data_IF_625898984290
#
_entry.id   IF_625898984290
#
_cell.length_a   1.000
_cell.length_b   1.000
_cell.length_c   1.000
_cell.angle_alpha   90.00
_cell.angle_beta   90.00
_cell.angle_gamma   90.00
#
_symmetry.space_group_name_H-M   'P 1'
#
loop_
_entity.id
_entity.type
_entity.pdbx_description
1 polymer ?
#
# COMPACT_ATOMS: atom_id res chain seq x y z
N UNK A 1 3.77 56.66 43.94
CA UNK A 1 4.78 56.41 43.23
C UNK A 1 4.34 54.23 42.98
N UNK A 2 3.68 54.25 42.23
CA UNK A 2 3.66 52.26 41.05
C UNK A 2 2.42 52.07 40.51
N UNK A 3 2.37 52.61 39.43
CA UNK A 3 1.55 52.14 38.12
C UNK A 3 2.33 52.19 37.05
N UNK A 4 2.65 50.98 36.81
CA UNK A 4 3.12 50.01 35.05
C UNK A 4 4.17 48.76 35.73
N UNK A 5 3.00 47.76 36.39
CA UNK A 5 3.83 46.40 36.51
C UNK A 5 3.18 45.32 35.40
N UNK A 6 1.90 45.66 34.52
CA UNK A 6 0.83 45.06 33.83
C UNK A 6 0.13 44.64 32.68
N UNK A 7 1.64 45.04 31.52
CA UNK A 7 2.17 44.83 30.28
C UNK A 7 3.00 44.02 29.66
N UNK A 8 3.86 43.70 30.76
CA UNK A 8 4.95 42.94 30.41
C UNK A 8 4.84 41.24 30.17
N UNK A 9 3.51 40.59 30.54
CA UNK A 9 3.30 38.92 30.80
C UNK A 9 2.17 38.42 30.05
N UNK A 10 2.06 39.31 29.04
CA UNK A 10 0.96 39.13 28.05
C UNK A 10 1.92 38.52 26.41
N UNK A 11 2.89 39.57 25.99
CA UNK A 11 3.55 39.40 25.33
C UNK A 11 4.93 38.18 25.23
N UNK A 12 4.94 37.66 26.63
CA UNK A 12 5.86 36.08 26.14
C UNK A 12 4.99 35.05 26.22
N UNK A 13 3.63 35.16 26.70
CA UNK A 13 2.55 34.08 26.70
C UNK A 13 2.18 33.90 25.18
N UNK A 14 2.22 34.81 24.28
CA UNK A 14 1.80 34.67 23.29
C UNK A 14 2.57 34.48 21.87
N UNK A 15 3.85 34.30 22.15
CA UNK A 15 5.41 33.85 21.47
C UNK A 15 5.39 32.02 21.13
N UNK A 16 4.65 31.78 22.39
CA UNK A 16 4.84 29.93 22.67
C UNK A 16 3.73 29.28 22.50
N UNK A 17 2.42 29.97 21.56
CA UNK A 17 1.56 29.25 21.18
C UNK A 17 1.48 29.16 19.63
N UNK A 18 2.37 28.91 18.51
CA UNK A 18 1.71 28.56 17.60
C UNK A 18 3.15 28.15 16.93
N UNK A 19 3.68 27.28 17.42
CA UNK A 19 4.89 25.65 17.19
C UNK A 19 3.30 24.76 16.94
N UNK A 20 2.45 24.46 16.75
CA UNK A 20 1.79 23.19 16.15
C UNK A 20 2.07 23.39 14.93
N UNK A 21 2.94 22.64 14.51
CA UNK A 21 3.28 22.52 12.76
C UNK A 21 3.40 20.90 13.26
N UNK A 22 3.06 20.19 12.35
CA UNK A 22 3.07 18.88 11.75
C UNK A 22 4.58 19.60 11.26
N UNK A 23 5.08 18.17 11.91
CA UNK A 23 6.38 17.56 11.12
C UNK A 23 5.98 17.08 10.16
N UNK A 24 5.66 18.31 8.69
CA UNK A 24 6.19 17.43 7.55
C UNK A 24 7.61 17.57 7.10
N UNK A 25 8.32 16.63 7.58
CA UNK A 25 9.84 16.67 7.34
C UNK A 25 9.77 17.16 5.68
N UNK A 26 10.42 18.46 5.92
CA UNK A 26 11.29 18.72 4.60
C UNK A 26 12.11 18.09 4.38
N UNK A 27 11.93 17.32 3.00
CA UNK A 27 13.13 16.53 2.26
C UNK A 27 14.18 18.17 2.17
N UNK A 28 15.61 17.84 2.28
CA UNK A 28 16.49 19.04 2.34
C UNK A 28 16.58 19.62 0.81
N UNK A 29 16.69 20.33 0.43
CA UNK A 29 17.16 21.17 -0.49
C UNK A 29 18.43 20.77 -1.20
N UNK A 30 18.24 19.02 -2.03
CA UNK A 30 19.84 18.68 -2.22
C UNK A 30 19.44 19.14 -3.91
N UNK A 31 20.59 18.97 -4.16
CA UNK A 31 20.85 19.53 -5.87
C UNK A 31 21.01 18.45 -6.32
N UNK A 32 21.59 17.36 -6.16
CA UNK A 32 21.34 15.56 -6.40
C UNK A 32 20.22 15.39 -7.00
N UNK A 33 19.16 15.78 -5.68
CA UNK A 33 17.19 15.36 -6.00
C UNK A 33 17.31 15.97 -7.02
N UNK A 34 17.22 17.38 -7.13
CA UNK A 34 16.94 18.33 -8.20
C UNK A 34 17.55 17.86 -9.81
N UNK A 35 18.84 17.32 -9.53
CA UNK A 35 19.31 17.01 -10.81
C UNK A 35 18.69 15.52 -11.30
N UNK A 36 18.49 14.57 -9.94
CA UNK A 36 17.34 14.06 -10.17
C UNK A 36 15.80 14.04 -10.86
N UNK A 37 15.49 14.98 -9.92
CA UNK A 37 13.80 14.93 -10.85
C UNK A 37 14.04 15.66 -11.83
N UNK A 38 14.82 16.67 -12.51
CA UNK A 38 15.36 16.85 -13.55
C UNK A 38 15.46 16.29 -15.05
N UNK A 39 16.37 14.99 -14.48
CA UNK A 39 17.11 13.74 -15.44
C UNK A 39 15.64 13.18 -15.83
N UNK A 40 14.50 13.05 -14.01
CA UNK A 40 13.31 12.41 -14.61
C UNK A 40 12.58 12.95 -15.35
N UNK A 41 12.32 14.32 -15.66
CA UNK A 41 11.47 15.51 -16.48
C UNK A 41 12.15 15.23 -17.86
N UNK A 42 13.33 15.02 -18.14
CA UNK A 42 13.69 14.97 -19.40
C UNK A 42 13.57 13.59 -20.07
N UNK A 43 13.76 12.18 -19.07
CA UNK A 43 13.35 10.86 -19.60
C UNK A 43 12.26 10.73 -19.76
N UNK A 44 11.10 11.64 -19.23
CA UNK A 44 9.87 11.38 -19.61
C UNK A 44 8.87 12.18 -20.87
N UNK A 45 10.37 13.18 -21.75
CA UNK A 45 10.74 13.77 -22.67
C UNK A 45 10.89 12.82 -23.84
N UNK A 46 11.62 11.72 -23.43
CA UNK A 46 12.73 11.41 -24.29
C UNK A 46 12.00 9.88 -25.11
N UNK A 47 11.34 9.75 -24.03
CA UNK A 47 10.20 8.09 -24.40
C UNK A 47 8.81 8.33 -25.68
N UNK A 48 9.13 9.58 -26.18
CA UNK A 48 8.32 9.81 -26.88
C UNK A 48 8.68 9.89 -28.74
N UNK A 49 9.99 9.59 -28.57
CA UNK A 49 10.12 9.78 -29.89
C UNK A 49 11.51 8.42 -30.42
N UNK A 50 11.07 7.07 -29.73
CA UNK A 50 12.21 5.93 -30.47
C UNK A 50 11.50 4.72 -31.08
N UNK A 51 11.37 4.59 -31.42
CA UNK A 51 10.83 3.01 -32.22
C UNK A 51 11.78 1.73 -32.36
N UNK A 52 12.64 1.31 -31.26
CA UNK A 52 13.65 0.35 -31.38
C UNK A 52 13.88 -0.38 -30.35
N UNK A 53 13.89 -1.74 -31.04
CA UNK A 53 13.98 -3.14 -29.87
C UNK A 53 15.08 -2.91 -28.93
N UNK A 54 14.80 -2.98 -27.87
CA UNK A 54 15.82 -3.24 -26.55
C UNK A 54 15.49 -2.56 -25.46
N UNK A 55 15.06 -2.54 -24.63
CA UNK A 55 15.08 -2.63 -23.26
C UNK A 55 14.04 -3.06 -22.21
N UNK A 56 14.15 -4.50 -21.59
CA UNK A 56 13.47 -5.60 -20.48
C UNK A 56 13.64 -4.74 -19.53
N UNK A 57 13.58 -3.68 -18.76
CA UNK A 57 14.65 -3.14 -17.55
C UNK A 57 13.94 -2.36 -16.79
N UNK A 58 12.33 -1.83 -17.14
CA UNK A 58 11.98 -1.50 -16.06
C UNK A 58 10.53 -2.13 -15.84
N UNK A 59 11.39 -2.71 -14.58
CA UNK A 59 10.23 -3.50 -13.48
C UNK A 59 9.98 -2.74 -12.81
N UNK A 60 8.69 -2.17 -12.01
CA UNK A 60 8.81 -1.64 -11.15
C UNK A 60 8.48 -2.90 -10.46
N UNK A 61 8.23 -2.37 -9.10
CA UNK A 61 7.59 -3.68 -8.08
C UNK A 61 6.43 -4.28 -8.19
N UNK A 62 6.08 -4.78 -8.07
CA UNK A 62 4.50 -5.35 -8.24
C UNK A 62 4.30 -4.99 -7.15
N UNK A 63 2.74 -5.07 -7.07
CA UNK A 63 2.16 -5.06 -6.29
C UNK A 63 1.61 -5.55 -5.40
N UNK A 64 1.84 -7.06 -5.96
CA UNK A 64 1.70 -8.18 -4.57
C UNK A 64 2.95 -8.25 -4.04
N UNK A 65 4.40 -8.09 -4.57
CA UNK A 65 5.69 -8.00 -3.57
C UNK A 65 5.25 -7.31 -2.71
N UNK A 66 5.34 -5.58 -3.17
CA UNK A 66 4.76 -4.38 -2.23
C UNK A 66 3.82 -4.92 -1.00
N UNK A 67 2.76 -5.72 -1.30
CA UNK A 67 2.23 -6.33 0.07
C UNK A 67 2.69 -7.30 1.25
N UNK A 68 3.83 -8.16 0.05
CA UNK A 68 4.01 -9.21 1.19
C UNK A 68 5.16 -8.73 1.74
N UNK A 69 6.00 -7.67 1.31
CA UNK A 69 6.95 -7.08 2.00
C UNK A 69 6.50 -6.66 3.63
N UNK A 70 5.45 -5.66 3.16
CA UNK A 70 4.86 -4.64 4.14
C UNK A 70 4.22 -5.71 5.28
N UNK A 71 3.58 -6.44 4.94
CA UNK A 71 2.66 -7.75 5.91
C UNK A 71 3.99 -8.69 6.45
N UNK A 72 4.80 -8.78 6.04
CA UNK A 72 5.79 -9.26 6.57
C UNK A 72 6.78 -8.23 7.38
N UNK A 73 6.88 -7.51 7.39
CA UNK A 73 7.62 -6.22 8.36
C UNK A 73 6.58 -6.08 9.12
N UNK A 74 5.59 -6.01 9.33
CA UNK A 74 4.87 -5.90 10.39
C UNK A 74 4.43 -7.37 11.14
N UNK A 75 4.33 -8.48 10.48
CA UNK A 75 4.59 -9.68 11.23
C UNK A 75 5.56 -9.82 12.39
N UNK A 76 6.42 -9.23 11.71
CA UNK A 76 8.26 -9.77 12.57
C UNK A 76 8.04 -9.15 13.59
N UNK A 77 8.09 -7.44 13.13
CA UNK A 77 8.12 -6.35 14.19
C UNK A 77 6.64 -6.51 15.56
N UNK A 78 5.84 -7.35 15.06
CA UNK A 78 4.78 -7.95 16.40
C UNK A 78 5.05 -8.69 17.09
N UNK A 79 6.10 -9.58 16.82
CA UNK A 79 6.62 -10.66 17.05
C UNK A 79 8.00 -11.22 17.60
N UNK A 80 8.35 -9.58 17.41
CA UNK A 80 9.92 -9.91 18.60
C UNK A 80 10.24 -10.06 19.81
N UNK A 81 11.02 -10.78 19.70
CA UNK A 81 11.74 -11.16 21.53
C UNK A 81 12.88 -9.96 21.84
N UNK A 82 13.19 -9.69 22.69
CA UNK A 82 12.07 -9.50 23.99
C UNK A 82 10.80 -8.51 23.70
N UNK A 83 9.55 -8.56 24.83
CA UNK A 83 8.85 -7.79 23.54
C UNK A 83 8.64 -5.97 23.29
N UNK A 84 8.30 -5.82 22.62
CA UNK A 84 8.12 -3.68 22.44
C UNK A 84 6.81 -3.47 22.78
N UNK A 85 7.40 -2.27 23.36
CA UNK A 85 6.28 -1.59 24.29
C UNK A 85 5.49 -0.40 23.28
N UNK A 86 6.53 -0.52 22.32
CA UNK A 86 5.94 0.89 21.78
C UNK A 86 5.93 0.50 20.15
N UNK A 87 6.23 -0.47 19.47
CA UNK A 87 6.18 -1.01 18.11
C UNK A 87 5.56 -0.22 17.33
N UNK A 88 5.48 0.93 16.27
CA UNK A 88 5.00 1.31 15.75
C UNK A 88 4.17 0.12 14.22
N UNK A 89 2.88 0.72 14.06
CA UNK A 89 2.39 0.24 12.62
C UNK A 89 3.58 0.66 11.16
N UNK A 90 3.49 0.14 10.77
CA UNK A 90 4.23 0.71 9.41
C UNK A 90 3.74 0.30 8.39
N UNK A 91 3.17 1.35 7.49
CA UNK A 91 2.79 1.48 6.12
C UNK A 91 3.95 1.72 5.24
N UNK A 92 3.20 1.78 3.96
CA UNK A 92 3.64 1.30 2.92
C UNK A 92 3.95 2.90 2.35
N UNK A 93 5.01 3.81 1.72
CA UNK A 93 5.59 4.98 1.30
C UNK A 93 6.00 4.99 0.13
N UNK A 94 5.19 5.66 -1.22
CA UNK A 94 5.22 5.41 -2.56
C UNK A 94 6.49 6.65 -2.61
N UNK A 95 6.92 7.83 -2.32
CA UNK A 95 8.07 8.51 -1.74
C UNK A 95 9.18 7.81 -1.69
N UNK A 96 9.69 6.75 -1.05
CA UNK A 96 10.28 6.00 -0.45
C UNK A 96 10.59 4.90 -1.55
N UNK A 97 10.03 4.30 -1.91
CA UNK A 97 9.96 3.32 -3.31
C UNK A 97 10.23 4.21 -4.48
N UNK A 98 9.83 5.35 -4.32
CA UNK A 98 10.64 5.90 -6.00
C UNK A 98 12.31 6.76 -5.92
N UNK A 99 12.53 6.87 -4.49
CA UNK A 99 13.91 7.12 -3.48
C UNK A 99 14.65 5.81 -3.70
N UNK A 100 14.18 4.87 -3.45
CA UNK A 100 14.53 3.31 -3.60
C UNK A 100 14.99 3.10 -5.47
N UNK A 101 14.09 2.71 -6.05
CA UNK A 101 13.97 2.71 -7.21
C UNK A 101 15.06 3.15 -8.02
N UNK A 102 15.41 4.56 -7.93
CA UNK A 102 16.56 5.31 -8.83
C UNK A 102 17.71 5.07 -7.96
N UNK A 103 17.93 4.32 -6.62
CA UNK A 103 19.05 3.68 -5.89
C UNK A 103 19.53 2.13 -6.46
N UNK A 104 18.62 1.51 -6.99
CA UNK A 104 18.47 0.38 -7.38
C UNK A 104 19.03 0.45 -8.79
N UNK A 105 19.02 1.38 -9.50
CA UNK A 105 18.90 1.30 -10.64
C UNK A 105 20.69 1.74 -11.39
N UNK A 106 21.09 2.08 -9.92
CA UNK A 106 23.04 2.56 -9.82
C UNK A 106 23.91 1.61 -10.23
N UNK A 107 22.75 0.45 -9.49
CA UNK A 107 23.98 -1.04 -9.45
C UNK A 107 24.83 -1.01 -8.92
N UNK A 108 24.83 -0.07 -7.75
CA UNK A 108 25.91 -0.13 -6.85
C UNK A 108 25.48 -0.97 -5.70
N UNK A 109 26.89 -1.86 -5.28
CA UNK A 109 26.49 -2.66 -3.80
C UNK A 109 26.86 -1.72 -2.51
N UNK A 110 26.08 -0.25 -2.62
CA UNK A 110 26.50 0.45 -1.13
C UNK A 110 25.27 1.09 -1.11
N UNK A 111 25.34 1.94 0.63
CA UNK A 111 24.41 2.59 0.59
C UNK A 111 24.02 3.86 -0.10
N UNK A 112 22.72 4.55 -0.58
CA UNK A 112 23.12 5.62 -0.73
C UNK A 112 21.62 6.44 -1.70
N UNK A 113 21.17 7.23 -2.01
CA UNK A 113 22.14 8.61 -2.24
C UNK A 113 22.62 9.27 -1.24
N UNK A 114 24.00 9.83 -0.50
CA UNK A 114 24.80 10.00 0.52
C UNK A 114 23.89 11.29 1.31
N UNK A 115 23.61 12.03 0.84
CA UNK A 115 22.47 13.11 1.17
C UNK A 115 21.18 12.63 1.63
N UNK A 116 20.54 11.81 0.86
CA UNK A 116 19.42 11.37 2.22
C UNK A 116 19.51 10.31 3.07
N UNK A 117 20.83 9.57 2.72
CA UNK A 117 21.48 8.87 4.33
C UNK A 117 21.23 9.75 5.51
N UNK A 118 21.17 10.90 5.92
CA UNK A 118 20.88 11.60 7.14
C UNK A 118 18.98 11.36 7.65
N UNK A 119 18.52 11.33 6.39
CA UNK A 119 17.16 11.33 6.92
C UNK A 119 16.28 10.01 6.58
N UNK A 120 16.91 8.92 6.14
CA UNK A 120 16.14 7.88 5.62
C UNK A 120 17.07 6.44 6.47
N UNK A 121 16.20 5.33 6.73
CA UNK A 121 17.07 4.16 6.93
C UNK A 121 17.09 3.21 5.69
N UNK A 122 18.25 3.29 5.31
CA UNK A 122 18.09 1.83 4.25
C UNK A 122 18.92 0.27 4.32
N UNK A 123 17.85 -0.78 3.75
CA UNK A 123 18.24 -2.04 3.78
C UNK A 123 19.01 -2.45 2.21
N UNK A 124 19.36 -3.11 1.98
CA UNK A 124 20.23 -3.64 1.06
C UNK A 124 20.27 -5.50 0.62
N UNK A 125 19.99 -5.66 -0.31
CA UNK A 125 20.12 -6.86 -0.42
C UNK A 125 20.00 -7.43 -2.02
N UNK A 126 21.25 -8.67 -1.87
CA UNK A 126 21.61 -8.61 -3.42
C UNK A 126 21.57 -10.23 -3.19
N UNK A 127 21.01 -10.93 -4.62
CA UNK A 127 20.88 -12.08 -4.81
C UNK A 127 21.28 -12.40 -6.39
N UNK A 128 21.97 -13.75 -6.69
CA UNK A 128 22.07 -14.16 -8.40
C UNK A 128 21.43 -15.31 -8.05
N UNK A 129 21.09 -16.00 -9.90
CA UNK A 129 20.43 -16.81 -10.11
C UNK A 129 19.10 -17.34 -10.19
N UNK A 130 19.00 -18.11 -8.96
CA UNK A 130 17.60 -18.53 -8.57
C UNK A 130 16.45 -17.83 -7.66
N UNK A 131 15.18 -17.37 -9.11
CA UNK A 131 14.64 -16.31 -8.73
C UNK A 131 14.15 -16.55 -6.90
N UNK A 132 14.47 -15.65 -6.30
CA UNK A 132 13.50 -15.37 -4.77
C UNK A 132 12.98 -14.23 -5.00
N UNK A 133 11.55 -14.41 -4.11
CA UNK A 133 10.77 -12.97 -3.69
C UNK A 133 11.41 -11.91 -2.86
N UNK A 134 10.84 -10.85 -3.16
CA UNK A 134 11.10 -9.88 -2.09
C UNK A 134 11.32 -9.84 -0.51
N UNK A 135 10.16 -11.09 -0.20
CA UNK A 135 10.30 -11.33 1.05
C UNK A 135 11.09 -12.35 1.32
N UNK A 136 11.67 -12.90 0.73
CA UNK A 136 12.59 -14.19 1.10
C UNK A 136 14.11 -13.02 1.91
N UNK A 137 14.53 -12.12 0.92
CA UNK A 137 15.40 -10.45 1.49
C UNK A 137 14.87 -10.22 2.79
N UNK A 138 13.51 -9.97 3.14
CA UNK A 138 13.25 -9.35 4.45
C UNK A 138 13.15 -10.53 5.19
N UNK A 139 12.99 -11.77 5.18
CA UNK A 139 13.01 -12.78 6.51
C UNK A 139 14.80 -13.24 6.59
N UNK A 140 15.32 -12.74 5.87
CA UNK A 140 16.91 -12.71 6.12
C UNK A 140 17.43 -11.72 6.86
N UNK A 141 17.04 -10.61 5.98
CA UNK A 141 17.40 -9.37 7.36
C UNK A 141 16.61 -9.82 8.64
N UNK A 142 15.78 -10.27 8.70
CA UNK A 142 15.26 -10.52 10.51
C UNK A 142 15.80 -11.62 10.93
N UNK A 143 16.52 -12.49 10.01
CA UNK A 143 17.26 -13.70 10.75
C UNK A 143 18.25 -13.09 11.32
N UNK A 144 19.17 -12.18 10.76
CA UNK A 144 20.49 -11.52 11.70
C UNK A 144 19.86 -11.51 13.29
N UNK A 145 18.57 -11.65 13.82
CA UNK A 145 18.27 -11.58 15.41
C UNK A 145 18.93 -12.72 16.23
N UNK A 146 19.32 -13.80 15.17
CA UNK A 146 19.90 -15.08 16.46
C UNK A 146 21.42 -14.71 16.82
N UNK A 147 22.18 -13.97 15.99
CA UNK A 147 23.27 -12.86 16.25
C UNK A 147 23.44 -11.61 16.87
N UNK A 148 22.01 -11.15 17.22
CA UNK A 148 21.80 -9.79 17.74
C UNK A 148 21.55 -9.83 19.04
N UNK A 149 21.78 -9.64 20.29
CA UNK A 149 21.49 -9.39 21.40
C UNK A 149 20.76 -8.27 21.94
N UNK A 150 19.91 -7.82 22.84
CA UNK A 150 18.80 -6.64 22.75
C UNK A 150 19.63 -5.79 24.04
N UNK A 151 19.89 -4.52 23.85
CA UNK A 151 20.63 -3.81 24.88
C UNK A 151 19.48 -3.32 26.09
N UNK A 152 19.05 -4.13 27.31
CA UNK A 152 18.19 -3.68 28.40
C UNK A 152 18.93 -2.31 28.83
N UNK A 153 17.40 -1.90 29.35
CA UNK A 153 17.48 -0.47 29.66
C UNK A 153 18.53 -0.13 30.95
N UNK A 154 18.83 -0.75 31.45
CA UNK A 154 20.19 -0.93 32.67
C UNK A 154 21.51 -1.16 32.28
N UNK A 155 21.76 -1.44 30.73
CA UNK A 155 22.79 -1.47 30.07
C UNK A 155 23.32 -0.38 29.35
N UNK A 156 21.87 0.75 29.11
CA UNK A 156 22.25 2.00 28.53
C UNK A 156 22.68 2.74 29.01
N UNK A 157 24.22 3.40 29.82
CA UNK A 157 24.57 4.64 30.24
C UNK A 157 25.68 5.01 29.81
N UNK A 158 25.92 6.41 29.06
CA UNK A 158 24.48 6.62 28.43
C UNK A 158 24.12 6.40 27.13
N UNK A 159 24.88 5.37 26.56
CA UNK A 159 24.35 5.11 25.48
C UNK A 159 24.68 3.71 25.95
N UNK A 160 23.11 2.92 24.77
CA UNK A 160 23.15 1.33 24.87
C UNK A 160 24.57 0.81 24.16
N UNK A 161 24.88 -0.91 24.67
CA UNK A 161 25.71 -1.13 23.88
C UNK A 161 25.32 -1.75 22.74
N UNK A 162 26.32 -1.95 21.59
CA UNK A 162 25.30 -2.68 20.21
C UNK A 162 26.36 -4.22 20.40
N UNK A 163 25.15 -5.43 20.12
CA UNK A 163 25.84 -6.20 20.42
C UNK A 163 25.26 -7.12 19.14
N UNK A 164 26.64 -7.49 17.97
CA UNK A 164 26.40 -8.61 17.37
C UNK A 164 27.45 -9.54 17.27
N UNK A 165 27.43 -10.69 17.30
CA UNK A 165 28.37 -11.78 17.12
C UNK A 165 28.09 -12.15 15.56
N UNK A 166 27.50 -11.68 14.59
CA UNK A 166 27.32 -12.79 13.34
C UNK A 166 28.03 -10.90 12.60
N UNK A 167 28.36 -11.16 11.18
CA UNK A 167 28.65 -10.15 10.29
C UNK A 167 27.99 -8.94 10.06
N UNK A 168 26.79 -9.21 10.47
CA UNK A 168 25.74 -8.00 10.56
C UNK A 168 24.65 -8.45 11.63
N UNK A 169 23.85 -7.04 12.12
CA UNK A 169 22.68 -7.18 12.65
C UNK A 169 22.12 -5.83 12.52
N UNK A 170 22.20 -4.46 11.39
CA UNK A 170 21.55 -3.59 11.29
C UNK A 170 20.74 -3.85 10.65
N UNK A 171 20.30 -4.91 9.38
CA UNK A 171 19.48 -5.07 8.72
C UNK A 171 18.38 -4.93 10.08
N UNK A 172 17.92 -6.22 10.39
CA UNK A 172 17.03 -6.98 11.60
C UNK A 172 16.92 -5.00 12.87
N UNK A 173 17.65 -4.65 12.81
CA UNK A 173 17.45 -3.56 13.78
C UNK A 173 16.83 -2.16 13.05
N UNK A 174 16.97 -2.32 12.06
CA UNK A 174 16.34 -1.03 11.41
C UNK A 174 14.80 -1.94 10.98
N UNK A 175 14.88 -3.27 10.82
CA UNK A 175 13.43 -3.70 10.31
C UNK A 175 12.37 -3.49 11.89
N UNK A 176 12.93 -3.74 12.56
CA UNK A 176 12.38 -3.57 14.23
C UNK A 176 12.36 -2.81 14.56
N UNK A 177 12.61 -1.25 14.15
CA UNK A 177 12.97 -0.38 14.67
C UNK A 177 11.60 0.36 14.87
N UNK A 178 10.75 1.15 16.31
CA UNK A 178 9.69 0.68 16.64
C UNK A 178 9.13 1.89 16.24
N UNK A 179 9.90 3.34 15.64
CA UNK A 179 9.80 4.40 15.27
C UNK A 179 9.35 4.40 13.90
N UNK A 180 10.02 3.43 13.27
CA UNK A 180 10.08 3.95 11.42
C UNK A 180 8.70 3.15 11.58
N UNK A 181 7.66 4.26 11.08
CA UNK A 181 6.23 3.91 10.43
C UNK A 181 6.03 3.53 9.31
N UNK A 182 7.46 3.99 8.47
CA UNK A 182 7.20 3.90 7.01
C UNK A 182 8.11 2.94 6.01
N UNK A 183 7.80 2.44 5.10
CA UNK A 183 8.62 2.02 4.31
C UNK A 183 8.77 2.09 2.97
N UNK A 184 9.67 2.00 2.03
CA UNK A 184 9.30 2.05 0.32
C UNK A 184 10.16 0.76 -0.20
N UNK A 185 10.32 -0.02 -1.14
CA UNK A 185 10.87 -0.74 -1.96
C UNK A 185 11.07 -0.99 -3.14
N UNK A 186 12.19 -1.39 -3.82
CA UNK A 186 12.23 -1.55 -5.41
C UNK A 186 13.36 -2.44 -5.56
N UNK A 187 12.85 -3.56 -6.74
CA UNK A 187 13.83 -4.49 -7.14
C UNK A 187 14.48 -3.99 -8.27
N UNK A 188 15.74 -3.96 -8.87
CA UNK A 188 16.30 -3.72 -9.92
C UNK A 188 17.20 -5.39 -10.35
N UNK A 189 17.27 -5.52 -11.63
CA UNK A 189 18.02 -6.57 -12.16
C UNK A 189 19.28 -6.19 -12.84
N UNK A 190 20.18 -5.83 -12.06
CA UNK A 190 21.57 -5.61 -12.72
C UNK A 190 22.20 -6.67 -13.39
N UNK A 191 22.49 -5.85 -14.64
CA UNK A 191 23.42 -6.74 -15.55
C UNK A 191 24.69 -7.38 -15.46
N UNK A 192 25.50 -5.97 -14.56
CA UNK A 192 26.66 -6.54 -13.77
C UNK A 192 26.81 -5.70 -12.53
N UNK A 193 27.21 -5.85 -11.55
CA UNK A 193 27.19 -5.25 -10.33
C UNK A 193 28.48 -5.86 -9.37
N UNK A 194 29.14 -4.80 -9.03
CA UNK A 194 30.25 -5.43 -8.24
C UNK A 194 30.13 -5.63 -6.60
N UNK A 195 30.13 -6.58 -6.47
CA UNK A 195 29.34 -6.94 -5.06
C UNK A 195 30.31 -7.82 -4.14
N UNK A 196 30.98 -7.22 -3.52
CA UNK A 196 32.17 -7.23 -2.64
C UNK A 196 33.32 -7.74 -3.25
N UNK A 197 34.02 -7.22 -4.72
CA UNK A 197 35.08 -7.10 -5.22
C UNK A 197 35.09 -8.33 -6.03
N UNK A 198 33.37 -8.91 -6.14
CA UNK A 198 33.42 -9.73 -7.27
C UNK A 198 32.18 -9.50 -8.14
N UNK A 199 32.24 -9.36 -9.76
CA UNK A 199 31.48 -8.92 -10.69
C UNK A 199 30.11 -9.66 -10.71
N UNK A 200 29.16 -9.90 -10.55
CA UNK A 200 27.77 -10.48 -10.56
C UNK A 200 27.37 -9.93 -11.63
N UNK A 201 26.89 -11.48 -13.14
CA UNK A 201 26.09 -11.09 -13.78
C UNK A 201 24.39 -11.07 -13.36
N UNK A 202 23.53 -10.77 -14.44
CA UNK A 202 22.27 -10.42 -13.81
C UNK A 202 21.75 -10.65 -12.66
N UNK A 203 22.39 -9.77 -11.62
CA UNK A 203 22.61 -9.67 -10.01
C UNK A 203 20.63 -8.98 -9.75
N UNK A 204 20.56 -9.58 -8.92
CA UNK A 204 18.96 -8.75 -8.36
C UNK A 204 18.99 -8.22 -7.36
N UNK A 205 19.11 -7.14 -7.25
CA UNK A 205 18.99 -6.44 -6.33
C UNK A 205 17.56 -5.53 -5.67
N UNK A 206 17.60 -5.70 -4.52
CA UNK A 206 16.39 -4.58 -3.33
C UNK A 206 17.11 -4.18 -2.30
N UNK A 207 16.17 -2.92 -2.86
CA UNK A 207 16.85 -1.69 -1.60
C UNK A 207 15.55 -1.51 -1.24
N UNK A 208 15.27 -1.23 0.33
CA UNK A 208 14.32 -0.65 1.06
C UNK A 208 14.70 0.96 1.74
N UNK A 209 13.46 1.43 1.82
CA UNK A 209 14.25 2.93 2.25
C UNK A 209 12.73 2.99 3.46
N UNK A 210 13.36 3.27 4.99
CA UNK A 210 12.99 3.80 6.12
C UNK A 210 12.71 5.18 6.57
N UNK A 211 11.40 5.60 6.70
CA UNK A 211 11.54 6.85 7.57
C UNK A 211 10.14 6.44 8.82
N UNK A 212 10.37 7.45 9.76
CA UNK A 212 12.00 7.78 10.30
C UNK A 212 12.98 6.99 10.23
N UNK A 213 14.47 7.37 10.16
CA UNK A 213 15.35 6.45 9.81
C UNK A 213 15.58 5.78 11.16
N UNK A 214 15.87 4.26 11.62
CA UNK A 214 16.29 3.95 12.55
C UNK A 214 17.94 3.68 12.37
N UNK A 215 18.19 2.62 13.26
CA UNK A 215 20.07 2.27 13.27
C UNK A 215 20.62 3.73 14.47
N UNK A 216 19.98 4.49 15.56
CA UNK A 216 20.61 5.48 15.89
C UNK A 216 21.64 5.12 16.63
N UNK A 217 22.66 5.84 16.71
CA UNK A 217 23.95 5.28 17.53
C UNK A 217 23.72 5.23 19.02
N UNK A 218 23.56 4.12 19.91
CA UNK A 218 23.31 4.08 21.23
C UNK A 218 22.27 4.31 21.38
N UNK A 219 21.16 4.21 20.51
CA UNK A 219 20.20 3.41 21.01
C UNK A 219 19.60 2.38 20.76
N UNK A 220 18.69 1.31 21.60
CA UNK A 220 17.79 0.72 21.28
C UNK A 220 16.94 0.46 19.93
N UNK A 221 16.96 -0.68 19.48
CA UNK A 221 15.68 -0.89 18.37
C UNK A 221 14.14 -0.39 18.65
N UNK A 222 13.89 -0.76 19.89
CA UNK A 222 12.63 -0.74 20.81
C UNK A 222 12.43 -0.30 21.91
N UNK A 223 11.73 -0.37 23.13
CA UNK A 223 11.65 0.02 24.22
C UNK A 223 11.33 -1.90 25.01
N UNK A 224 11.88 -2.16 25.63
CA UNK A 224 11.29 -3.06 26.27
C UNK A 224 9.71 -3.51 27.16
N UNK A 225 9.16 -3.99 26.69
CA UNK A 225 7.90 -4.07 28.45
C UNK A 225 6.87 -4.69 27.24
N UNK A 226 5.30 -4.48 27.87
CA UNK A 226 4.56 -5.55 27.44
C UNK A 226 3.86 -4.53 26.19
N UNK A 227 3.38 -5.42 25.08
CA UNK A 227 3.08 -5.02 23.83
C UNK A 227 2.01 -3.57 23.89
N UNK A 228 2.16 -2.29 23.26
CA UNK A 228 1.40 -1.34 23.46
C UNK A 228 1.37 -0.94 24.43
N UNK A 229 1.96 -0.83 25.53
CA UNK A 229 2.09 0.09 27.05
C UNK A 229 2.74 0.75 26.40
N UNK A 230 3.54 1.56 25.54
CA UNK A 230 4.16 2.63 25.45
C UNK A 230 3.93 3.70 23.89
N UNK A 231 2.57 3.18 23.40
CA UNK A 231 2.38 4.03 22.33
C UNK A 231 2.56 5.32 21.88
N UNK A 232 2.91 6.15 20.99
CA UNK A 232 2.91 6.77 21.23
C UNK A 232 1.36 8.10 21.04
N UNK A 233 1.34 8.54 21.89
CA UNK A 233 -0.32 9.59 21.70
C UNK A 233 -0.60 9.80 20.33
N UNK A 234 0.09 9.94 19.34
CA UNK A 234 -0.87 10.01 17.79
C UNK A 234 -1.25 8.84 17.61
N UNK A 235 -0.55 7.63 18.12
CA UNK A 235 -1.91 6.08 17.72
C UNK A 235 -3.18 6.07 18.50
N UNK A 236 -3.70 7.07 19.18
CA UNK A 236 -4.62 6.94 19.79
C UNK A 236 -5.43 6.13 20.90
N UNK A 237 -4.56 5.29 21.43
CA UNK A 237 -4.06 4.38 22.06
C UNK A 237 -5.17 2.68 21.24
N UNK A 238 -4.64 2.49 19.71
CA UNK A 238 -5.27 1.56 19.60
C UNK A 238 -3.75 0.19 19.12
N UNK A 239 -4.04 -0.66 19.94
CA UNK A 239 -3.18 -2.02 19.50
C UNK A 239 -3.82 -2.99 18.66
N UNK A 240 -3.03 -3.55 17.98
CA UNK A 240 -3.46 -4.78 17.15
C UNK A 240 -2.33 -5.79 16.90
N UNK A 241 -2.56 -6.51 17.11
CA UNK A 241 -0.86 -7.65 16.61
C UNK A 241 0.39 -7.39 17.23
N UNK A 242 0.14 -6.45 18.24
CA UNK A 242 1.30 -5.94 19.37
C UNK A 242 2.14 -4.86 18.65
N UNK A 243 1.44 -4.08 17.78
CA UNK A 243 1.81 -2.95 17.37
C UNK A 243 0.78 -1.78 17.52
N UNK A 244 1.08 -0.46 17.41
CA UNK A 244 0.70 0.71 17.72
C UNK A 244 -0.18 1.18 16.45
N UNK A 245 -1.54 0.82 16.67
CA UNK A 245 -2.18 1.33 15.54
C UNK A 245 -3.16 2.81 15.62
N UNK A 246 -2.88 3.49 14.73
CA UNK A 246 -3.93 4.52 14.60
C UNK A 246 -5.72 4.44 15.17
N UNK A 247 -6.13 4.94 16.64
CA UNK A 247 -7.36 4.42 16.11
C UNK A 247 -8.22 5.06 15.20
N UNK A 248 -9.21 4.49 14.51
CA UNK A 248 -9.89 4.74 13.49
C UNK A 248 -11.52 5.02 14.30
N UNK A 249 -12.35 6.31 14.65
CA UNK A 249 -13.12 5.61 15.89
C UNK A 249 -14.30 5.39 14.95
N UNK A 250 -14.83 4.52 16.22
CA UNK A 250 -15.73 3.35 15.69
C UNK A 250 -17.00 3.50 15.01
N UNK A 251 -16.88 2.85 13.69
CA UNK A 251 -18.21 2.47 12.81
C UNK A 251 -17.74 0.78 13.53
N UNK A 252 -18.69 0.47 14.05
CA UNK A 252 -19.18 -0.98 13.67
C UNK A 252 -19.73 -1.71 12.19
N UNK A 253 -18.51 -2.07 11.15
CA UNK A 253 -19.17 -2.86 10.40
C UNK A 253 -18.11 -3.98 10.25
N UNK A 254 -18.41 -4.87 10.87
CA UNK A 254 -17.25 -6.20 10.89
C UNK A 254 -17.65 -6.74 9.48
N UNK A 255 -16.27 -6.22 8.94
CA UNK A 255 -16.06 -6.76 7.43
C UNK A 255 -15.18 -7.97 7.54
N UNK A 256 -15.22 -8.82 7.61
CA UNK A 256 -14.34 -10.36 8.19
C UNK A 256 -13.98 -11.09 6.87
N UNK A 257 -12.67 -11.10 6.51
CA UNK A 257 -12.16 -11.71 5.23
C UNK A 257 -11.53 -12.93 5.03
N UNK A 258 -11.78 -14.13 3.99
CA UNK A 258 -11.86 -15.06 3.87
C UNK A 258 -10.61 -15.84 3.51
N UNK A 259 -9.71 -16.48 3.95
CA UNK A 259 -8.76 -17.32 2.89
C UNK A 259 -9.92 -18.87 2.87
N UNK A 260 -9.32 -19.16 1.26
CA UNK A 260 -10.41 -20.88 1.03
C UNK A 260 -8.72 -21.85 0.52
N UNK A 261 -9.13 -22.90 1.21
CA UNK A 261 -7.93 -24.38 0.45
C UNK A 261 -8.77 -25.22 0.15
N UNK A 262 -8.08 -26.00 -0.99
CA UNK A 262 -8.71 -27.04 -1.05
C UNK A 262 -8.52 -28.24 -0.24
N UNK A 263 -8.94 -29.28 0.01
CA UNK A 263 -8.16 -29.88 0.97
C UNK A 263 -8.47 -31.66 0.13
N UNK A 264 -7.13 -32.19 -0.18
CA UNK A 264 -7.25 -33.66 -0.61
C UNK A 264 -6.38 -34.75 0.32
N UNK A 265 -6.02 -34.59 1.22
CA UNK A 265 -5.51 -35.31 2.42
C UNK A 265 -6.56 -35.61 3.71
N UNK A 266 -7.50 -36.87 3.23
CA UNK A 266 -7.64 -37.48 4.26
C UNK A 266 -6.22 -37.95 5.15
N UNK A 267 -5.75 -37.96 6.10
CA UNK A 267 -4.82 -38.42 7.06
C UNK A 267 -5.40 -38.03 8.31
N UNK A 268 -5.46 -39.24 8.95
CA UNK A 268 -6.05 -39.48 10.43
C UNK A 268 -5.29 -38.46 11.42
N UNK A 269 -6.17 -37.68 11.65
CA UNK A 269 -5.52 -37.00 13.03
C UNK A 269 -6.93 -37.61 14.17
N UNK A 270 -6.92 -37.98 15.26
CA UNK A 270 -8.06 -38.18 16.00
C UNK A 270 -8.43 -36.86 16.90
N UNK A 271 -10.06 -36.81 17.00
CA UNK A 271 -10.31 -35.92 17.91
C UNK A 271 -10.53 -34.42 17.96
N UNK A 272 -11.07 -33.98 16.90
CA UNK A 272 -12.06 -32.80 16.57
C UNK A 272 -13.18 -32.90 15.82
N UNK A 273 -14.77 -33.17 16.04
CA UNK A 273 -15.56 -33.70 14.98
C UNK A 273 -15.83 -31.97 14.48
N UNK A 274 -14.87 -32.07 13.36
CA UNK A 274 -15.39 -30.27 13.31
C UNK A 274 -16.52 -30.52 11.68
N UNK A 275 -17.82 -30.25 12.69
CA UNK A 275 -19.02 -30.00 11.83
C UNK A 275 -18.90 -29.35 10.38
N UNK A 276 -18.79 -30.18 9.51
CA UNK A 276 -18.78 -30.02 8.17
C UNK A 276 -20.32 -29.62 7.48
N UNK A 277 -20.64 -28.49 7.47
CA UNK A 277 -22.07 -27.93 7.26
C UNK A 277 -22.35 -27.82 5.19
N UNK A 278 -23.35 -28.53 4.97
CA UNK A 278 -24.06 -28.63 3.92
C UNK A 278 -24.61 -27.37 3.26
N UNK A 279 -24.30 -26.33 2.40
CA UNK A 279 -24.42 -25.32 2.10
C UNK A 279 -25.20 -25.40 0.28
N UNK A 280 -26.24 -24.22 0.41
CA UNK A 280 -26.40 -24.45 -1.55
C UNK A 280 -25.23 -23.07 -1.83
N UNK A 281 -25.43 -23.26 -3.05
CA UNK A 281 -24.46 -22.26 -3.95
C UNK A 281 -24.20 -20.93 -3.62
N UNK A 282 -25.55 -20.20 -3.00
CA UNK A 282 -26.07 -18.44 -2.56
C UNK A 282 -25.36 -18.08 -1.27
N UNK A 283 -25.00 -19.31 -0.77
CA UNK A 283 -24.85 -19.02 0.84
C UNK A 283 -23.47 -18.38 1.32
N UNK A 284 -23.80 -17.34 1.44
CA UNK A 284 -23.03 -16.30 2.03
C UNK A 284 -22.57 -16.37 3.67
N UNK A 285 -21.51 -16.37 4.20
CA UNK A 285 -20.81 -16.85 5.38
C UNK A 285 -21.28 -15.94 6.64
N UNK A 286 -22.21 -14.23 6.21
CA UNK A 286 -22.88 -13.66 7.19
C UNK A 286 -24.46 -14.51 7.77
N UNK A 287 -24.85 -15.05 6.65
CA UNK A 287 -26.03 -16.20 7.25
C UNK A 287 -25.96 -17.41 7.75
N UNK A 288 -24.77 -18.00 8.12
CA UNK A 288 -24.56 -19.38 9.10
C UNK A 288 -23.55 -18.89 10.01
N UNK A 289 -22.54 -18.32 10.29
CA UNK A 289 -21.59 -18.39 11.40
C UNK A 289 -21.73 -17.15 12.69
N UNK A 290 -23.06 -17.46 13.25
CA UNK A 290 -22.97 -16.35 14.32
C UNK A 290 -22.71 -17.08 15.49
N UNK A 291 -21.53 -16.86 16.05
CA UNK A 291 -20.98 -17.68 17.49
C UNK A 291 -20.18 -18.89 17.20
N UNK A 292 -20.17 -19.31 16.48
CA UNK A 292 -19.33 -21.29 16.86
C UNK A 292 -18.46 -21.09 15.47
N UNK A 293 -17.27 -22.11 16.00
CA UNK A 293 -16.26 -22.64 14.99
C UNK A 293 -16.65 -22.52 13.71
N UNK A 294 -16.86 -22.08 12.48
CA UNK A 294 -17.51 -22.22 11.68
C UNK A 294 -16.24 -22.45 10.03
N UNK A 295 -15.79 -23.51 10.32
CA UNK A 295 -14.41 -23.72 9.46
C UNK A 295 -14.82 -24.41 8.28
N UNK A 296 -15.16 -25.35 8.38
CA UNK A 296 -15.54 -26.57 6.72
C UNK A 296 -17.06 -26.21 6.65
N UNK A 297 -17.05 -26.25 5.18
CA UNK A 297 -18.14 -26.07 4.52
C UNK A 297 -18.04 -27.27 2.93
N UNK A 298 -19.48 -28.16 2.58
CA UNK A 298 -19.57 -28.77 1.81
C UNK A 298 -20.29 -27.87 0.39
N UNK A 299 -19.90 -27.56 -0.79
CA UNK A 299 -20.22 -26.78 -1.74
C UNK A 299 -21.11 -28.23 -3.20
N UNK A 300 -22.27 -28.16 -3.02
CA UNK A 300 -22.89 -28.82 -4.07
C UNK A 300 -22.37 -28.26 -6.05
N UNK A 301 -22.39 -29.16 -6.84
CA UNK A 301 -21.64 -29.21 -8.08
C UNK A 301 -22.88 -27.99 -9.08
N UNK A 302 -22.24 -27.32 -9.64
CA UNK A 302 -23.06 -26.58 -10.60
C UNK A 302 -23.39 -24.75 -10.01
N UNK A 303 -22.43 -24.46 -9.50
CA UNK A 303 -22.38 -23.21 -8.55
C UNK A 303 -21.76 -22.25 -9.32
N UNK A 304 -21.35 -22.04 -10.76
CA UNK A 304 -20.47 -21.39 -11.17
C UNK A 304 -21.44 -19.78 -11.63
N UNK A 305 -22.54 -20.73 -12.58
CA UNK A 305 -23.91 -19.71 -13.10
C UNK A 305 -24.94 -19.51 -12.21
N UNK A 306 -24.62 -19.63 -10.47
CA UNK A 306 -25.91 -19.76 -9.85
C UNK A 306 -25.82 -18.25 -9.08
N UNK A 307 -27.17 -17.41 -8.84
CA UNK A 307 -27.51 -16.01 -7.99
C UNK A 307 -26.20 -15.88 -6.84
N UNK A 308 -25.04 -15.55 -7.05
CA UNK A 308 -24.50 -15.11 -5.60
C UNK A 308 -23.36 -14.55 -6.23
N UNK A 309 -22.91 -13.16 -5.33
CA UNK A 309 -21.92 -12.00 -5.66
C UNK A 309 -20.87 -12.71 -4.68
N UNK A 310 -19.61 -12.40 -5.29
CA UNK A 310 -18.42 -12.77 -4.97
C UNK A 310 -17.59 -11.58 -5.28
N UNK A 311 -16.77 -11.14 -3.84
CA UNK A 311 -16.01 -9.75 -3.94
C UNK A 311 -14.71 -10.48 -2.78
N UNK A 312 -13.94 -10.10 -3.96
CA UNK A 312 -12.47 -10.52 -3.48
C UNK A 312 -11.60 -11.19 -4.45
N UNK A 313 -10.22 -12.03 -4.72
CA UNK A 313 -9.52 -12.45 -5.54
C UNK A 313 -8.57 -13.30 -4.64
N UNK A 314 -8.32 -12.82 -3.38
CA UNK A 314 -7.12 -14.05 -2.40
C UNK A 314 -8.15 -13.84 -1.09
N UNK A 315 -8.31 -12.88 -0.70
CA UNK A 315 -9.28 -12.73 0.66
C UNK A 315 -10.40 -12.08 -0.55
N UNK A 316 -12.19 -12.95 0.56
CA UNK A 316 -13.15 -12.78 -0.04
C UNK A 316 -13.86 -12.06 1.20
N UNK A 317 -14.54 -10.99 0.67
CA UNK A 317 -15.71 -10.48 1.54
C UNK A 317 -16.82 -11.59 2.27
N UNK A 318 -17.27 -11.26 3.32
CA UNK A 318 -18.44 -12.40 4.12
C UNK A 318 -19.67 -12.05 3.65
N UNK A 319 -20.13 -11.12 2.34
CA UNK A 319 -21.15 -11.09 1.42
C UNK A 319 -21.04 -11.97 0.58
N UNK A 320 -19.90 -12.47 0.36
CA UNK A 320 -19.78 -13.56 -0.79
C UNK A 320 -20.72 -14.33 -0.86
N UNK A 321 -20.68 -15.48 -1.99
CA UNK A 321 -21.16 -16.42 -1.89
C UNK A 321 -19.60 -17.79 -1.41
N UNK A 322 -19.55 -18.27 -0.67
CA UNK A 322 -18.53 -19.39 -0.01
C UNK A 322 -17.88 -20.08 -1.35
N UNK A 323 -19.30 -20.94 -1.84
CA UNK A 323 -18.85 -21.51 -3.30
C UNK A 323 -17.91 -21.72 -4.45
N UNK A 324 -18.64 -19.79 -4.70
CA UNK A 324 -18.65 -19.40 -5.55
C UNK A 324 -17.02 -18.35 -5.70
N UNK A 325 -16.90 -18.01 -4.61
CA UNK A 325 -15.59 -17.59 -3.81
C UNK A 325 -14.60 -18.53 -3.88
N UNK A 326 -14.76 -19.75 -3.69
CA UNK A 326 -13.77 -21.43 -3.53
C UNK A 326 -13.64 -21.41 -5.28
N UNK A 327 -14.52 -21.62 -6.16
CA UNK A 327 -14.52 -21.88 -7.48
C UNK A 327 -13.69 -20.77 -8.00
N UNK A 328 -13.68 -19.32 -7.97
CA UNK A 328 -13.02 -17.97 -8.28
C UNK A 328 -11.55 -18.01 -7.91
N UNK A 329 -11.07 -18.75 -6.60
CA UNK A 329 -10.08 -18.85 -5.96
C UNK A 329 -9.54 -20.27 -6.21
N UNK A 330 -10.20 -20.69 -7.30
CA UNK A 330 -9.30 -22.67 -7.67
C UNK A 330 -9.36 -23.58 -6.66
N UNK A 331 -10.07 -22.77 -5.39
CA UNK A 331 -9.76 -24.14 -4.49
C UNK A 331 -10.88 -25.10 -4.71
N UNK A 332 -11.70 -24.57 -5.23
CA UNK A 332 -13.01 -26.17 -6.02
C UNK A 332 -13.45 -26.10 -7.43
N UNK A 333 -13.43 -26.90 -8.67
CA UNK A 333 -14.23 -26.94 -9.70
C UNK A 333 -15.73 -27.05 -9.53
N UNK A 334 -16.00 -26.37 -10.66
CA UNK A 334 -17.31 -26.77 -10.38
C UNK A 334 -18.16 -28.00 -10.50
N UNK A 335 -17.68 -28.91 -9.63
CA UNK A 335 -17.86 -30.08 -9.84
C UNK A 335 -18.73 -30.26 -8.05
N UNK A 336 -18.35 -29.34 -7.59
CA UNK A 336 -17.89 -28.80 -5.92
C UNK A 336 -17.48 -29.84 -4.88
N UNK A 337 -17.27 -29.11 -3.93
CA UNK A 337 -16.66 -30.14 -2.97
C UNK A 337 -16.27 -29.67 -1.45
N UNK A 338 -15.87 -29.73 -0.76
CA UNK A 338 -15.09 -29.34 0.51
C UNK A 338 -14.19 -28.09 0.56
N UNK A 339 -14.76 -27.45 1.07
CA UNK A 339 -13.65 -25.79 1.68
C UNK A 339 -13.68 -25.29 2.81
N UNK A 340 -12.60 -25.37 3.60
CA UNK A 340 -11.75 -24.89 4.33
C UNK A 340 -12.08 -23.48 4.67
N UNK A 341 -12.57 -22.64 5.39
CA UNK A 341 -12.62 -21.45 5.72
C UNK A 341 -11.86 -20.43 6.63
N UNK A 342 -11.45 -19.86 6.96
CA UNK A 342 -10.32 -19.15 7.66
C UNK A 342 -10.45 -17.49 7.67
N UNK A 343 -11.29 -17.03 9.32
CA UNK A 343 -11.36 -15.87 8.79
C UNK A 343 -10.73 -15.36 9.23
N UNK A 344 -9.49 -13.90 8.69
CA UNK A 344 -8.89 -12.77 8.57
C UNK A 344 -9.02 -11.61 9.27
N UNK A 345 -8.21 -10.91 9.37
CA UNK A 345 -7.89 -9.26 9.55
C UNK A 345 -8.79 -8.33 8.09
N UNK A 346 -9.18 -7.12 8.81
CA UNK A 346 -9.39 -6.33 7.81
C UNK A 346 -8.53 -5.20 6.89
N UNK A 347 -8.96 -5.48 5.44
CA UNK A 347 -8.61 -4.95 4.18
C UNK A 347 -9.33 -3.78 3.95
N UNK A 348 -9.06 -2.49 3.43
CA UNK A 348 -9.18 -0.79 2.89
C UNK A 348 -9.83 -1.53 1.48
N UNK A 349 -9.74 -2.25 0.37
CA UNK A 349 -10.31 -2.59 -0.63
C UNK A 349 -10.41 -3.75 -1.15
N UNK A 350 -10.96 -3.95 -2.29
CA UNK A 350 -10.87 -5.07 -3.42
C UNK A 350 -10.41 -4.39 -4.49
N UNK A 351 -8.95 -5.34 -5.03
CA UNK A 351 -8.65 -5.10 -6.56
C UNK A 351 -9.37 -6.20 -7.75
N UNK A 352 -10.43 -5.11 -8.61
CA UNK A 352 -10.91 -5.98 -9.61
C UNK A 352 -10.22 -7.04 -10.61
N UNK A 353 -10.61 -8.15 -10.55
CA UNK A 353 -9.50 -9.35 -11.33
C UNK A 353 -10.83 -10.05 -11.97
N UNK A 354 -10.70 -10.49 -12.92
CA UNK A 354 -11.28 -11.81 -13.65
C UNK A 354 -10.34 -13.07 -13.55
N UNK A 355 -11.38 -13.98 -12.51
CA UNK A 355 -10.17 -15.20 -12.94
C UNK A 355 -11.23 -16.67 -12.62
N UNK A 356 -11.24 -17.65 -13.43
CA UNK A 356 -11.79 -18.42 -13.83
C UNK A 356 -13.61 -18.76 -13.61
N UNK A 357 -13.61 -17.19 -14.62
CA UNK A 357 -15.22 -17.35 -15.14
C UNK A 357 -15.91 -16.72 -14.24
N UNK A 358 -15.54 -15.62 -13.28
CA UNK A 358 -16.67 -15.29 -12.07
C UNK A 358 -16.64 -13.50 -12.55
N UNK A 359 -17.60 -12.79 -12.48
CA UNK A 359 -17.59 -12.02 -13.07
C UNK A 359 -18.26 -11.14 -11.25
N UNK A 360 -17.58 -9.69 -11.09
CA UNK A 360 -17.63 -8.56 -10.20
C UNK A 360 -18.85 -7.64 -10.82
N UNK A 361 -20.08 -8.21 -9.83
CA UNK A 361 -21.23 -7.08 -9.29
C UNK A 361 -22.03 -6.64 -8.82
N UNK A 362 -21.50 -5.35 -8.78
CA UNK A 362 -22.59 -4.09 -8.04
C UNK A 362 -23.68 -3.72 -9.05
N UNK A 363 -24.88 -3.22 -8.60
CA UNK A 363 -25.92 -2.81 -9.52
C UNK A 363 -25.48 -1.21 -9.30
N UNK A 364 -24.62 -0.34 -9.58
CA UNK A 364 -24.21 0.95 -9.61
C UNK A 364 -25.66 1.51 -10.89
N UNK A 365 -26.53 2.29 -10.04
CA UNK A 365 -27.49 3.24 -11.12
C UNK A 365 -26.76 3.83 -11.86
N UNK A 366 -26.58 3.47 -13.31
CA UNK A 366 -25.98 3.78 -14.64
C UNK A 366 -26.77 5.57 -14.79
N UNK A 367 -25.98 5.77 -15.10
CA UNK A 367 -26.67 7.42 -15.48
C UNK A 367 -25.67 7.86 -16.95
N UNK A 368 -26.06 8.18 -17.80
CA UNK A 368 -25.79 8.77 -19.35
C UNK A 368 -25.09 10.30 -18.94
N UNK A 369 -24.14 9.90 -19.18
CA UNK A 369 -23.86 11.50 -18.90
C UNK A 369 -23.33 12.03 -20.93
N UNK A 370 -22.99 13.38 -20.69
CA UNK A 370 -22.48 13.91 -22.53
C UNK A 370 -21.13 14.07 -22.07
N UNK A 371 -20.91 14.49 -22.91
CA UNK A 371 -18.86 14.27 -23.11
C UNK A 371 -18.60 15.99 -22.42
N UNK A 372 -19.35 16.94 -21.45
CA UNK A 372 -18.85 17.66 -20.33
C UNK A 372 -19.09 17.68 -19.32
N UNK A 373 -20.13 16.88 -19.06
CA UNK A 373 -20.32 16.54 -17.37
C UNK A 373 -19.13 16.73 -17.05
N UNK A 374 -19.22 16.93 -15.83
CA UNK A 374 -18.15 16.68 -14.35
C UNK A 374 -18.82 16.44 -13.17
N UNK A 375 -17.19 15.58 -12.76
CA UNK A 375 -17.96 15.44 -11.67
C UNK A 375 -18.29 15.68 -10.33
N UNK A 376 -18.06 17.33 -10.19
CA UNK A 376 -18.47 18.06 -9.31
C UNK A 376 -19.97 18.16 -9.72
N UNK A 377 -20.29 17.74 -11.13
CA UNK A 377 -22.05 17.79 -11.09
C UNK A 377 -22.53 16.38 -10.88
N UNK A 378 -22.38 15.47 -10.93
CA UNK A 378 -22.55 14.16 -11.18
C UNK A 378 -22.41 13.53 -9.63
N UNK A 379 -21.43 13.39 -8.99
CA UNK A 379 -20.43 13.04 -8.20
C UNK A 379 -19.50 13.86 -7.06
N UNK A 380 -20.42 14.76 -6.96
CA UNK A 380 -20.16 15.74 -5.55
C UNK A 380 -19.69 15.39 -4.43
N UNK A 381 -18.10 15.79 -4.05
CA UNK A 381 -17.51 14.92 -3.00
C UNK A 381 -18.29 15.42 -1.38
N UNK A 382 -19.17 14.62 -1.36
CA UNK A 382 -19.83 14.43 0.32
C UNK A 382 -19.03 13.63 1.09
N UNK A 383 -18.84 14.27 2.42
CA UNK A 383 -18.77 13.59 3.47
C UNK A 383 -20.19 13.03 4.67
N UNK A 384 -20.23 11.62 4.77
CA UNK A 384 -19.44 10.50 4.07
C UNK A 384 -19.29 9.89 2.97
N UNK A 385 -18.27 9.13 2.09
CA UNK A 385 -17.94 9.04 0.98
C UNK A 385 -19.23 8.43 0.32
N UNK A 386 -20.22 8.99 -0.61
CA UNK A 386 -21.27 8.56 -1.86
C UNK A 386 -20.63 7.59 -2.80
N UNK A 387 -20.97 7.15 -2.90
CA UNK A 387 -20.76 5.37 -4.24
C UNK A 387 -21.34 6.49 -5.31
N UNK A 388 -20.19 7.07 -5.93
CA UNK A 388 -20.59 7.41 -7.63
C UNK A 388 -21.36 6.57 -8.53
N UNK A 389 -22.41 6.56 -9.50
CA UNK A 389 -23.00 6.08 -10.22
C UNK A 389 -21.83 5.92 -11.40
N UNK A 390 -22.68 5.13 -12.19
CA UNK A 390 -21.90 4.15 -13.68
C UNK A 390 -21.99 5.42 -14.41
N UNK A 391 -21.18 6.02 -14.76
CA UNK A 391 -21.22 6.83 -16.18
C UNK A 391 -21.36 6.34 -17.36
N UNK A 392 -21.91 6.24 -17.94
CA UNK A 392 -22.53 5.89 -20.04
C UNK A 392 -21.97 6.85 -20.66
N UNK A 393 -20.44 6.88 -21.02
CA UNK A 393 -20.31 7.90 -22.60
C UNK A 393 -20.06 7.00 -23.36
N UNK A 394 -20.98 8.73 -24.00
CA UNK A 394 -21.11 8.46 -25.55
C UNK A 394 -20.03 8.61 -26.22
N UNK A 395 -19.67 8.18 -27.81
CA UNK A 395 -18.77 8.11 -28.82
C UNK A 395 -18.50 9.85 -28.87
N UNK A 396 -17.33 9.92 -29.48
CA UNK A 396 -17.09 11.31 -30.12
C UNK A 396 -16.38 12.02 -28.98
N UNK A 397 -16.24 11.81 -27.65
CA UNK A 397 -15.91 13.01 -26.83
C UNK A 397 -14.71 13.27 -26.95
N UNK A 398 -13.65 13.03 -27.52
CA UNK A 398 -12.35 12.70 -28.22
C UNK A 398 -12.00 14.59 -28.85
N UNK A 399 -12.82 14.44 -29.72
CA UNK A 399 -12.61 15.52 -30.79
C UNK A 399 -13.53 16.85 -30.30
N UNK A 400 -14.01 16.74 -28.81
CA UNK A 400 -14.98 17.94 -28.17
C UNK A 400 -13.94 18.89 -27.85
N UNK A 401 -14.33 19.84 -28.04
CA UNK A 401 -12.64 21.23 -27.45
C UNK A 401 -12.65 21.48 -25.69
N UNK A 402 -11.63 21.58 -26.13
CA UNK A 402 -11.05 21.70 -24.46
C UNK A 402 -11.52 22.67 -23.42
N UNK A 403 -12.33 23.77 -24.05
CA UNK A 403 -13.15 24.82 -23.63
C UNK A 403 -14.27 24.25 -22.81
N UNK A 404 -14.79 23.62 -23.61
CA UNK A 404 -16.30 22.78 -23.03
C UNK A 404 -16.48 21.16 -22.34
N UNK A 405 -15.23 20.84 -22.78
CA UNK A 405 -14.73 19.60 -21.97
C UNK A 405 -13.22 19.71 -21.03
N UNK A 406 -12.90 20.14 -20.15
CA UNK A 406 -11.55 20.26 -20.25
C UNK A 406 -11.19 18.56 -19.33
N UNK A 407 -9.68 18.55 -19.28
CA UNK A 407 -9.21 17.39 -18.75
C UNK A 407 -7.96 17.92 -18.15
N UNK A 408 -7.93 18.20 -16.41
CA UNK A 408 -6.95 18.69 -15.97
C UNK A 408 -6.40 17.34 -15.34
N UNK A 409 -5.44 17.03 -15.01
CA UNK A 409 -4.42 16.11 -14.38
C UNK A 409 -4.22 14.93 -15.18
N UNK A 410 -3.47 13.64 -14.53
CA UNK A 410 -3.29 12.41 -15.61
C UNK A 410 -3.63 11.10 -14.43
N UNK A 411 -3.92 10.59 -14.53
CA UNK A 411 -4.67 8.76 -14.09
C UNK A 411 -5.55 9.26 -12.59
N UNK A 412 -4.89 10.58 -11.99
CA UNK A 412 -5.86 11.92 -11.40
C UNK A 412 -6.48 12.58 -12.02
N UNK A 413 -7.31 13.37 -11.89
CA UNK A 413 -8.02 14.34 -12.52
C UNK A 413 -8.79 15.26 -11.37
N UNK A 414 -9.14 16.50 -11.92
CA UNK A 414 -9.57 17.98 -10.94
C UNK A 414 -11.45 17.25 -11.50
N UNK A 415 -11.93 17.62 -10.24
CA UNK A 415 -13.29 17.03 -10.36
C UNK A 415 -14.07 17.96 -11.22
N UNK A 416 -13.77 19.16 -11.94
CA UNK A 416 -14.08 20.34 -12.69
C UNK A 416 -13.71 19.52 -14.25
N UNK A 417 -12.93 18.33 -14.47
CA UNK A 417 -12.39 17.49 -15.57
C UNK A 417 -13.86 16.94 -16.20
N UNK A 418 -14.00 17.19 -17.35
CA UNK A 418 -14.82 16.02 -18.21
C UNK A 418 -14.70 14.47 -18.10
N UNK A 419 -15.58 13.57 -17.34
CA UNK A 419 -15.63 12.54 -17.26
C UNK A 419 -15.09 11.55 -18.18
N UNK A 420 -16.07 11.91 -19.42
CA UNK A 420 -15.83 10.44 -20.40
C UNK A 420 -14.51 11.04 -21.08
N UNK A 421 -14.22 12.50 -21.28
CA UNK A 421 -12.81 12.96 -22.07
C UNK A 421 -11.42 12.61 -21.33
N UNK A 422 -11.61 12.80 -20.05
CA UNK A 422 -10.62 11.90 -18.84
C UNK A 422 -10.19 10.61 -18.91
N UNK A 423 -11.72 10.12 -19.21
CA UNK A 423 -11.66 8.26 -19.08
C UNK A 423 -11.04 7.95 -20.56
N UNK A 424 -10.62 8.73 -21.80
CA UNK A 424 -10.14 8.31 -23.10
C UNK A 424 -9.11 8.75 -22.63
N UNK A 425 -8.97 9.90 -22.01
CA UNK A 425 -6.74 10.39 -21.87
C UNK A 425 -6.58 9.59 -20.74
N UNK A 426 -6.73 9.17 -19.90
CA UNK A 426 -6.77 7.55 -18.91
C UNK A 426 -6.52 6.43 -19.95
N UNK A 427 -7.14 6.31 -20.93
CA UNK A 427 -7.22 5.23 -21.68
C UNK A 427 -8.54 3.58 -21.06
N UNK A 428 -9.27 4.34 -20.04
CA UNK A 428 -9.77 3.49 -19.21
C UNK A 428 -11.31 3.05 -20.43
N UNK A 429 -11.65 4.13 -21.68
CA UNK A 429 -12.61 3.87 -22.70
C UNK A 429 -11.68 4.41 -24.08
N UNK A 430 -11.89 3.92 -25.00
CA UNK A 430 -11.79 4.15 -26.12
C UNK A 430 -12.53 5.52 -26.75
N UNK A 431 -12.66 5.89 -28.05
CA UNK A 431 -13.47 7.04 -28.45
C UNK A 431 -14.88 6.82 -28.74
N UNK A 432 -15.22 5.62 -28.98
CA UNK A 432 -16.42 4.88 -29.47
C UNK A 432 -17.42 5.10 -28.17
N UNK A 433 -17.02 5.45 -27.01
CA UNK A 433 -17.71 5.87 -26.00
C UNK A 433 -17.71 4.33 -25.12
N UNK A 434 -18.12 4.01 -23.54
CA UNK A 434 -18.65 3.17 -23.10
C UNK A 434 -18.79 3.36 -21.47
N UNK A 435 -18.51 2.23 -20.97
CA UNK A 435 -18.80 2.24 -19.27
C UNK A 435 -17.70 3.10 -18.46
N UNK A 436 -17.78 4.23 -17.65
CA UNK A 436 -16.79 4.21 -16.93
C UNK A 436 -16.81 4.32 -15.43
N UNK A 437 -16.40 3.63 -14.35
CA UNK A 437 -16.25 4.19 -13.28
C UNK A 437 -15.58 5.14 -12.78
N UNK A 438 -16.09 5.68 -11.68
CA UNK A 438 -15.51 6.87 -11.15
C UNK A 438 -15.40 6.89 -9.47
N UNK A 439 -14.26 7.39 -9.30
CA UNK A 439 -13.89 7.34 -7.47
C UNK A 439 -13.08 8.81 -7.07
N UNK A 440 -14.25 9.54 -6.41
CA UNK A 440 -13.82 10.84 -5.82
C UNK A 440 -12.80 10.74 -4.63
N UNK A 441 -11.87 11.28 -4.45
CA UNK A 441 -10.66 10.72 -3.27
C UNK A 441 -10.22 12.02 -2.94
N UNK A 442 -9.91 12.16 -1.46
CA UNK A 442 -9.29 13.74 -0.94
C UNK A 442 -8.44 14.91 -2.04
N UNK A 443 -8.97 15.67 -1.19
CA UNK A 443 -8.16 16.98 -2.29
C UNK A 443 -6.65 17.46 -2.50
N UNK A 444 -6.50 17.53 -3.26
CA UNK A 444 -5.07 17.56 -3.84
C UNK A 444 -4.34 19.21 -4.37
N UNK A 445 -3.03 19.58 -4.30
CA UNK A 445 -2.63 21.03 -4.20
C UNK A 445 -2.48 21.26 -5.98
N UNK A 446 -2.50 20.37 -6.82
CA UNK A 446 -1.70 20.43 -7.89
C UNK A 446 -1.86 19.31 -8.89
N UNK A 447 -2.16 19.86 -10.01
CA UNK A 447 -2.51 18.37 -11.19
C UNK A 447 -1.22 18.31 -12.02
N UNK A 448 -0.43 17.46 -13.17
CA UNK A 448 0.03 17.17 -13.84
C UNK A 448 -0.66 17.34 -15.08
N UNK A 449 0.20 18.03 -16.01
CA UNK A 449 -1.15 17.79 -17.56
C UNK A 449 -0.17 17.16 -18.54
N UNK A 450 -0.68 16.16 -19.05
CA UNK A 450 0.29 15.17 -20.12
C UNK A 450 -0.60 15.26 -21.39
N UNK A 451 0.22 15.01 -22.16
CA UNK A 451 -0.68 14.60 -23.83
C UNK A 451 -0.64 13.02 -23.60
N UNK A 452 -2.02 12.58 -23.35
CA UNK A 452 -2.14 10.90 -23.19
C UNK A 452 -3.12 10.37 -24.20
N UNK A 453 -3.34 9.42 -24.92
CA UNK A 453 -4.71 9.24 -25.56
C UNK A 453 -4.92 9.81 -26.98
N UNK A 454 -4.06 10.92 -27.41
CA UNK A 454 -4.25 12.11 -28.29
C UNK A 454 -5.85 12.88 -27.64
N UNK A 455 -5.37 12.96 -26.35
CA UNK A 455 -6.11 14.24 -25.97
C UNK A 455 -5.32 14.78 -24.61
N UNK A 456 -5.00 16.43 -25.06
CA UNK A 456 -3.99 16.81 -24.05
C UNK A 456 -4.28 17.17 -22.65
N UNK A 457 -4.01 16.72 -21.76
CA UNK A 457 -4.34 17.30 -20.21
C UNK A 457 -3.83 18.98 -19.82
N UNK A 458 -4.38 19.93 -19.34
CA UNK A 458 -3.94 20.71 -18.51
C UNK A 458 -3.15 20.61 -17.14
N UNK A 459 -2.61 21.42 -17.43
CA UNK A 459 -1.51 21.32 -15.71
C UNK A 459 -2.41 22.41 -14.73
N UNK A 460 -2.77 22.26 -14.05
CA UNK A 460 -3.53 22.96 -12.62
C UNK A 460 -2.84 23.08 -11.22
N UNK A 461 -2.72 24.06 -10.96
CA UNK A 461 -1.94 24.78 -9.73
C UNK A 461 -3.01 25.87 -9.08
N UNK A 462 -3.77 25.41 -7.92
CA UNK A 462 -4.30 26.06 -6.86
C UNK A 462 -4.15 26.06 -5.70
N UNK A 463 -4.50 26.94 -4.86
CA UNK A 463 -4.63 27.67 -3.88
C UNK A 463 -6.83 26.78 -3.51
N UNK A 464 -6.93 26.51 -4.03
CA UNK A 464 -8.50 26.06 -3.79
C UNK A 464 -8.74 24.76 -4.53
N UNK A 465 -9.55 23.90 -3.85
CA UNK A 465 -9.03 22.24 -4.19
C UNK A 465 -10.38 21.53 -4.94
N UNK A 466 -10.22 20.85 -5.75
CA UNK A 466 -11.25 19.57 -5.93
C UNK A 466 -10.73 18.55 -6.75
N UNK A 467 -10.60 17.33 -6.87
CA UNK A 467 -10.15 16.04 -7.06
C UNK A 467 -11.26 14.36 -7.44
N UNK A 468 -10.17 14.09 -8.20
CA UNK A 468 -10.97 12.36 -9.20
C UNK A 468 -9.40 11.39 -9.28
N UNK A 469 -10.36 10.33 -9.30
CA UNK A 469 -9.80 9.25 -9.86
C UNK A 469 -10.62 8.37 -11.20
N UNK A 470 -10.38 7.81 -11.80
CA UNK A 470 -11.04 7.13 -12.86
C UNK A 470 -10.42 5.79 -12.75
N UNK A 471 -11.12 5.14 -12.64
CA UNK A 471 -10.93 3.25 -12.86
C UNK A 471 -11.08 2.75 -13.92
#
# INVERSE_FOLDING_TARGET
>A
MTCAALTWFLVLSLVLLCIRDSASLFLPDSKELRQLLNRYEEDAEQNNGSNTSGDRTRRAIRWSDREEILQLHNKLRGGVYPTASNMEYMVWDDELERSATHWAEECQWDHGPQDLLMSIGQNLAVHWGRYRSPAFHVQAWYDEVKDYTYPYPHECNPWCPERCSGPMCTHYTQLVWATTSRVGCAVHVCPKMNVWGEIWENAVYLVCNYSPKGNWIGEAPYQHGRPCSQCPPSFGGGCRNNLCYKGESTHKISIVHLKIKHNTELKLFTHLQTLTHNIKCETRLRDKCKGATCNRFKCPANCLNKKGKVWGTVSYDVQSSICRAAIHSGAIDNNGGVVDVTRTEKFPFFVRATKNAIFFSLSVTEITADCYTTVAEICPFKRPYSHCPRISCPADCKMQPSYWSPVIGNNIYADSSSICRSAIHAGVIKADGGLVDVLPLDKRKGYTGILKNGIQSERYWSCVCGNLVLL
#
